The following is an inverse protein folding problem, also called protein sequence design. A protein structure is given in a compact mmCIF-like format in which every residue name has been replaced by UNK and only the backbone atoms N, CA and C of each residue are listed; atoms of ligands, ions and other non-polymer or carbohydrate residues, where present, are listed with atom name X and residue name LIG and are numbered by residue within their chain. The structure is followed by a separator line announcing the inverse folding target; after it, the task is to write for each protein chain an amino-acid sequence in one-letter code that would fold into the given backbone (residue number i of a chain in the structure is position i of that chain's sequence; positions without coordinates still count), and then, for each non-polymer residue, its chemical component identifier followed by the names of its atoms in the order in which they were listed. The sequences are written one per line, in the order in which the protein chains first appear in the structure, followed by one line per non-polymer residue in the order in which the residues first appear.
data_IF_376470451974
#
_entry.id   IF_376470451974
#
_cell.length_a   1.000
_cell.length_b   1.000
_cell.length_c   1.000
_cell.angle_alpha   90.00
_cell.angle_beta   90.00
_cell.angle_gamma   90.00
#
_symmetry.space_group_name_H-M   'P 1'
#
loop_
_entity.id
_entity.type
_entity.pdbx_description
1 polymer ?
#
# COMPACT_ATOMS: atom_id res chain seq x y z
N UNK A 1 2.56 33.89 22.82
CA UNK A 1 3.07 34.08 20.91
C UNK A 1 3.04 33.18 20.44
N UNK A 2 4.81 32.44 20.63
CA UNK A 2 5.75 31.79 20.04
C UNK A 2 4.32 30.15 19.37
N UNK A 3 3.52 29.82 20.75
CA UNK A 3 2.95 28.17 20.44
C UNK A 3 1.60 28.55 19.98
N UNK A 4 0.49 29.96 19.84
CA UNK A 4 0.20 29.86 18.96
C UNK A 4 0.15 29.91 17.50
N UNK A 5 1.65 31.15 16.90
CA UNK A 5 1.49 30.64 15.83
C UNK A 5 1.89 29.35 15.24
N UNK A 6 2.24 28.69 16.40
CA UNK A 6 2.81 27.14 15.47
C UNK A 6 1.76 26.43 15.49
N UNK A 7 0.61 26.35 16.02
CA UNK A 7 -0.70 25.83 15.89
C UNK A 7 -1.28 26.08 15.10
N UNK A 8 -1.64 27.83 14.69
CA UNK A 8 -1.88 28.44 13.37
C UNK A 8 -1.11 27.77 12.16
N UNK A 9 0.35 28.04 12.27
CA UNK A 9 0.53 27.42 11.16
C UNK A 9 0.48 25.80 10.58
N UNK A 10 0.76 24.89 11.76
CA UNK A 10 0.15 23.68 11.22
C UNK A 10 -1.45 23.51 11.00
N UNK A 11 -2.32 24.56 11.19
CA UNK A 11 -3.93 23.96 10.82
C UNK A 11 -3.78 25.29 9.82
N UNK A 12 -3.17 25.89 9.06
CA UNK A 12 -2.93 26.66 8.01
C UNK A 12 -2.41 25.30 6.98
N UNK A 13 -1.58 24.53 7.24
CA UNK A 13 -0.67 24.15 6.17
C UNK A 13 -1.40 22.28 6.45
N UNK A 14 -2.40 22.51 7.50
CA UNK A 14 -3.33 20.81 7.07
C UNK A 14 -4.64 21.62 6.04
N UNK A 15 -5.24 22.62 6.47
CA UNK A 15 -6.23 23.16 5.75
C UNK A 15 -6.24 23.55 4.17
N UNK A 16 -4.84 24.22 3.67
CA UNK A 16 -4.21 24.54 2.73
C UNK A 16 -4.15 23.13 1.77
N UNK A 17 -3.96 22.05 2.22
CA UNK A 17 -3.18 20.96 1.73
C UNK A 17 -4.55 19.97 1.53
N UNK A 18 -5.76 20.37 2.39
CA UNK A 18 -6.95 19.97 2.30
C UNK A 18 -8.29 20.27 1.01
N UNK A 19 -7.61 21.67 0.41
CA UNK A 19 -8.41 22.67 -0.80
C UNK A 19 -7.49 22.11 -1.93
N UNK A 20 -6.14 22.04 -1.82
CA UNK A 20 -5.64 21.31 -3.39
C UNK A 20 -6.08 20.00 -3.45
N UNK A 21 -5.78 18.80 -2.62
CA UNK A 21 -6.56 17.64 -2.57
C UNK A 21 -7.74 17.52 -3.13
N UNK A 22 -9.16 18.45 -2.61
CA UNK A 22 -9.87 18.29 -3.51
C UNK A 22 -10.38 18.32 -4.85
N UNK A 23 -9.59 18.50 -5.60
CA UNK A 23 -9.98 18.69 -7.06
C UNK A 23 -9.65 17.86 -7.58
N UNK A 24 -8.57 17.01 -7.25
CA UNK A 24 -8.15 15.94 -8.03
C UNK A 24 -7.88 14.27 -7.89
N UNK A 25 -8.28 14.21 -6.29
CA UNK A 25 -8.17 12.87 -6.28
C UNK A 25 -9.44 12.51 -5.32
N UNK A 26 -10.36 13.55 -5.17
CA UNK A 26 -11.93 13.09 -4.57
C UNK A 26 -12.85 12.42 -5.85
N UNK A 27 -12.73 13.21 -6.94
CA UNK A 27 -13.65 12.82 -8.02
C UNK A 27 -13.47 11.20 -8.55
N UNK A 28 -12.17 10.42 -8.38
CA UNK A 28 -12.21 9.27 -8.71
C UNK A 28 -11.92 8.25 -7.24
N UNK A 29 -11.96 8.89 -6.32
CA UNK A 29 -12.65 8.32 -4.94
C UNK A 29 -13.81 8.02 -4.52
N UNK A 30 -14.69 9.09 -4.95
CA UNK A 30 -16.45 9.64 -4.66
C UNK A 30 -16.53 8.53 -5.43
N UNK A 31 -16.57 8.77 -6.91
CA UNK A 31 -16.60 7.47 -7.60
C UNK A 31 -16.68 6.07 -7.41
N UNK A 32 -15.51 5.49 -6.98
CA UNK A 32 -15.38 4.44 -6.52
C UNK A 32 -16.47 3.82 -5.13
N UNK A 33 -17.00 4.97 -4.41
CA UNK A 33 -17.25 4.89 -3.34
C UNK A 33 -18.49 4.78 -3.39
N UNK A 34 -19.05 5.75 -4.60
CA UNK A 34 -20.77 5.58 -5.11
C UNK A 34 -20.95 3.94 -5.73
N UNK A 35 -19.63 3.32 -6.21
CA UNK A 35 -19.68 2.00 -7.05
C UNK A 35 -19.94 0.90 -5.76
N UNK A 36 -18.92 1.13 -5.13
CA UNK A 36 -19.05 0.34 -3.50
C UNK A 36 -20.80 0.11 -2.92
N UNK A 37 -20.97 1.59 -2.45
CA UNK A 37 -21.90 1.78 -1.81
C UNK A 37 -23.29 2.17 -2.83
N UNK A 38 -23.41 1.89 -3.72
CA UNK A 38 -24.65 2.32 -4.27
C UNK A 38 -25.12 3.63 -4.52
N UNK A 39 -24.91 4.84 -3.62
CA UNK A 39 -24.95 5.73 -3.58
C UNK A 39 -23.67 7.13 -2.74
N UNK A 40 -23.48 8.50 -2.83
CA UNK A 40 -23.32 9.20 -2.46
C UNK A 40 -23.76 9.03 -1.21
N UNK A 41 -22.33 9.50 -0.36
CA UNK A 41 -22.95 9.39 1.36
C UNK A 41 -23.33 10.78 1.77
N UNK A 42 -24.06 10.54 2.48
CA UNK A 42 -24.51 11.84 3.19
C UNK A 42 -23.65 12.36 4.42
N UNK A 43 -24.01 13.43 4.44
CA UNK A 43 -22.75 14.45 5.25
C UNK A 43 -23.42 14.61 6.53
N UNK A 44 -22.16 13.80 7.66
CA UNK A 44 -23.15 13.43 9.04
C UNK A 44 -22.90 14.80 9.71
N UNK A 45 -23.41 14.73 10.76
CA UNK A 45 -23.34 16.53 11.71
C UNK A 45 -21.65 16.23 11.92
N UNK A 46 -20.59 15.31 12.01
CA UNK A 46 -19.69 15.77 11.92
C UNK A 46 -19.05 15.74 11.36
N UNK A 47 -19.31 16.05 9.97
CA UNK A 47 -18.63 15.89 8.38
C UNK A 47 -18.97 17.39 8.03
N UNK A 48 -20.25 17.81 8.45
CA UNK A 48 -20.92 19.26 8.95
C UNK A 48 -19.79 20.02 9.47
N UNK A 49 -19.27 19.70 11.08
CA UNK A 49 -18.34 19.96 11.69
C UNK A 49 -17.31 20.22 11.15
N UNK A 50 -16.38 19.35 10.63
CA UNK A 50 -15.31 19.77 10.05
C UNK A 50 -15.34 20.92 8.82
N UNK A 51 -16.46 20.99 7.95
CA UNK A 51 -16.92 22.19 7.08
C UNK A 51 -16.76 23.47 7.83
N UNK A 52 -17.95 22.86 8.78
CA UNK A 52 -17.41 24.98 9.66
C UNK A 52 -16.20 25.05 10.06
N UNK A 53 -15.99 23.93 10.30
CA UNK A 53 -14.49 24.13 10.93
C UNK A 53 -13.61 24.50 9.97
N UNK A 54 -13.34 24.32 8.77
CA UNK A 54 -12.68 24.59 7.07
C UNK A 54 -13.02 25.70 7.21
N UNK A 55 -14.35 26.08 7.08
CA UNK A 55 -14.90 27.47 7.13
C UNK A 55 -14.26 28.96 7.59
N UNK A 56 -14.19 28.54 9.29
CA UNK A 56 -13.87 29.00 10.54
C UNK A 56 -12.22 29.76 9.71
N UNK A 57 -10.85 28.87 9.85
CA UNK A 57 -10.12 28.70 9.71
C UNK A 57 -9.88 29.09 8.32
N UNK A 58 -10.78 29.26 7.00
CA UNK A 58 -10.44 30.35 5.60
C UNK A 58 -11.07 31.38 6.48
N UNK A 59 -11.68 31.85 7.31
CA UNK A 59 -12.66 33.52 7.74
C UNK A 59 -11.13 33.80 7.97
N UNK A 60 -10.45 33.05 9.42
CA UNK A 60 -9.83 33.67 9.89
C UNK A 60 -8.66 33.77 9.23
N UNK A 61 -8.01 33.32 8.15
CA UNK A 61 -7.11 33.07 7.09
C UNK A 61 -6.89 34.57 6.67
N UNK A 62 -8.32 35.01 6.32
CA UNK A 62 -8.55 36.56 5.27
C UNK A 62 -8.63 37.36 6.59
N UNK A 63 -9.39 37.24 7.82
CA UNK A 63 -9.79 38.31 8.24
C UNK A 63 -8.26 38.97 9.62
N UNK A 64 -7.60 38.20 9.69
CA UNK A 64 -6.02 38.15 10.68
C UNK A 64 -6.55 37.95 12.32
N UNK A 65 -7.61 38.52 12.45
CA UNK A 65 -7.96 38.12 14.17
C UNK A 65 -8.36 36.90 14.66
N UNK A 66 -7.14 36.38 15.51
CA UNK A 66 -6.75 34.81 16.05
C UNK A 66 -7.00 34.47 17.21
N UNK A 67 -7.88 35.22 18.21
CA UNK A 67 -8.19 34.96 19.52
C UNK A 67 -9.36 34.08 19.92
N UNK A 68 -10.28 34.50 19.49
CA UNK A 68 -11.98 34.29 19.85
C UNK A 68 -11.55 32.44 18.82
N UNK A 69 -11.46 32.51 17.48
CA UNK A 69 -11.84 31.69 16.46
C UNK A 69 -10.39 30.08 17.09
N UNK A 70 -9.42 30.79 17.39
CA UNK A 70 -8.55 29.12 17.80
C UNK A 70 -9.03 28.23 18.93
N UNK A 71 -9.35 29.08 19.87
CA UNK A 71 -9.89 28.49 20.94
C UNK A 71 -11.29 27.50 20.63
N UNK A 72 -12.44 28.14 19.73
CA UNK A 72 -13.40 27.34 18.99
C UNK A 72 -13.20 26.33 17.82
N UNK A 73 -11.84 26.76 17.59
CA UNK A 73 -11.21 25.39 16.60
C UNK A 73 -10.77 24.36 17.45
N UNK A 74 -9.94 24.71 18.74
CA UNK A 74 -9.44 23.65 19.59
C UNK A 74 -10.36 22.59 19.88
N UNK A 75 -11.79 23.13 20.93
CA UNK A 75 -13.11 22.37 21.07
C UNK A 75 -13.37 21.20 20.55
N UNK A 76 -13.74 22.31 18.83
CA UNK A 76 -14.26 20.92 17.69
C UNK A 76 -13.08 20.26 17.09
N UNK A 77 -11.80 20.78 17.39
CA UNK A 77 -10.88 19.43 17.06
C UNK A 77 -10.73 18.41 17.89
N UNK A 78 -10.93 18.46 19.10
CA UNK A 78 -10.91 17.50 20.75
C UNK A 78 -11.56 16.73 19.90
N UNK A 79 -13.15 17.24 19.81
CA UNK A 79 -14.36 16.27 19.34
C UNK A 79 -14.31 15.56 18.11
N UNK A 80 -13.25 16.18 17.03
CA UNK A 80 -12.97 15.32 16.33
C UNK A 80 -12.23 14.00 16.43
N UNK A 81 -11.17 13.95 16.89
CA UNK A 81 -9.45 13.40 17.61
C UNK A 81 -10.26 12.68 18.48
N UNK A 82 -11.32 12.64 19.46
CA UNK A 82 -11.53 11.50 20.02
C UNK A 82 -11.74 10.33 19.22
N UNK A 83 -10.94 9.04 19.51
CA UNK A 83 -11.09 8.10 18.99
C UNK A 83 -11.92 7.17 19.14
N UNK A 84 -12.69 6.45 17.74
CA UNK A 84 -13.67 5.89 18.14
C UNK A 84 -13.22 4.58 18.72
N UNK A 85 -13.96 4.30 19.98
CA UNK A 85 -14.21 3.06 20.93
C UNK A 85 -15.05 1.79 20.37
N UNK A 86 -14.86 0.59 19.95
CA UNK A 86 -15.86 -0.05 19.42
C UNK A 86 -16.09 -0.78 20.66
N UNK A 87 -15.57 -1.09 21.87
CA UNK A 87 -15.85 -1.26 23.14
C UNK A 87 -17.31 -0.88 23.10
N UNK A 88 -17.73 0.55 23.03
CA UNK A 88 -19.19 1.01 22.69
C UNK A 88 -20.44 0.38 22.08
N UNK A 89 -20.02 -0.17 20.47
CA UNK A 89 -20.80 -0.76 20.01
C UNK A 89 -21.45 -2.38 20.05
N UNK A 90 -22.97 -2.02 20.62
CA UNK A 90 -23.35 -2.89 21.57
C UNK A 90 -23.89 -3.76 20.11
N UNK A 91 -23.80 -3.93 18.98
CA UNK A 91 -24.40 -4.09 17.77
C UNK A 91 -23.75 -4.15 16.97
N UNK A 92 -22.95 -4.73 16.09
CA UNK A 92 -21.71 -5.04 14.55
C UNK A 92 -22.79 -4.56 13.35
N UNK A 93 -24.07 -5.26 13.42
CA UNK A 93 -24.76 -5.46 12.20
C UNK A 93 -25.69 -3.96 12.06
N UNK A 94 -25.55 -3.35 13.36
CA UNK A 94 -26.03 -2.11 13.48
C UNK A 94 -25.07 -0.87 12.96
N UNK A 95 -23.84 -1.15 12.98
CA UNK A 95 -22.79 -0.54 13.13
C UNK A 95 -22.54 -0.49 11.34
N UNK A 96 -22.76 -1.84 11.01
CA UNK A 96 -22.21 -2.01 9.59
C UNK A 96 -23.38 -1.48 8.55
N UNK A 97 -24.62 -1.42 8.96
CA UNK A 97 -26.51 -0.61 8.23
C UNK A 97 -25.68 0.69 8.46
N UNK A 98 -25.47 1.81 9.45
CA UNK A 98 -25.16 3.00 9.42
C UNK A 98 -24.04 3.48 8.80
N UNK A 99 -23.13 2.69 8.85
CA UNK A 99 -21.34 2.83 7.06
C UNK A 99 -22.43 2.49 6.23
N UNK A 100 -23.21 1.37 5.78
CA UNK A 100 -23.85 1.44 4.04
C UNK A 100 -24.65 2.40 3.99
N UNK A 101 -25.35 2.67 5.23
CA UNK A 101 -26.48 3.83 5.09
C UNK A 101 -25.67 4.94 4.69
N UNK A 102 -24.52 5.18 4.78
CA UNK A 102 -23.86 6.83 4.68
C UNK A 102 -24.37 7.33 5.76
N UNK A 103 -24.87 6.86 7.25
CA UNK A 103 -25.23 8.15 8.24
C UNK A 103 -23.83 7.80 8.93
N UNK A 104 -22.66 6.75 8.87
CA UNK A 104 -21.49 6.71 9.70
C UNK A 104 -20.22 6.73 8.57
N UNK A 105 -19.18 7.38 8.87
CA UNK A 105 -18.03 7.47 8.14
C UNK A 105 -17.07 7.16 9.31
N UNK A 106 -16.34 6.17 9.04
CA UNK A 106 -15.17 5.45 9.66
C UNK A 106 -13.85 5.47 9.09
N UNK A 107 -12.86 6.30 9.56
CA UNK A 107 -11.46 5.94 9.14
C UNK A 107 -10.33 5.57 9.67
N UNK A 108 -9.26 4.65 9.41
CA UNK A 108 -8.23 4.30 10.15
C UNK A 108 -7.26 4.82 9.73
N UNK A 109 -6.48 4.76 10.73
CA UNK A 109 -5.26 5.25 10.40
C UNK A 109 -3.63 4.27 10.30
N UNK A 110 -3.03 3.40 10.05
CA UNK A 110 -1.94 2.43 10.32
C UNK A 110 -1.07 3.11 11.41
N UNK A 111 -0.77 2.90 12.40
CA UNK A 111 0.26 3.23 13.48
C UNK A 111 1.88 2.44 13.33
N UNK A 112 1.64 1.59 12.39
CA UNK A 112 2.70 0.86 11.70
C UNK A 112 2.31 0.04 10.41
N UNK A 113 3.61 -1.03 9.89
CA UNK A 113 3.04 -1.54 8.66
C UNK A 113 1.95 -2.45 8.96
N UNK A 114 0.98 -2.71 7.64
CA UNK A 114 0.00 -3.04 8.38
C UNK A 114 -0.54 -4.04 7.42
N UNK A 115 -0.97 -5.09 7.15
CA UNK A 115 -1.38 -6.31 6.32
C UNK A 115 -2.55 -5.65 5.74
N UNK A 116 -2.65 -6.03 4.52
CA UNK A 116 -4.26 -5.92 3.84
C UNK A 116 -4.30 -7.16 3.17
N UNK A 117 -5.26 -7.60 3.44
CA UNK A 117 -5.73 -9.23 2.62
C UNK A 117 -6.92 -9.42 2.25
N UNK A 118 -7.09 -10.13 1.07
CA UNK A 118 -8.61 -10.00 0.40
C UNK A 118 -9.90 -10.86 0.96
N UNK A 119 -9.44 -11.69 2.09
CA UNK A 119 -10.38 -12.02 3.69
C UNK A 119 -10.49 -11.43 4.38
N UNK A 120 -11.80 -11.72 5.46
CA UNK A 120 -11.76 -11.62 6.40
C UNK A 120 -11.28 -12.35 7.41
N UNK A 121 -10.79 -13.76 7.38
CA UNK A 121 -10.65 -14.69 8.08
C UNK A 121 -9.11 -14.76 8.31
N UNK A 122 -8.53 -14.23 9.18
CA UNK A 122 -6.79 -13.65 9.26
C UNK A 122 -6.60 -14.32 10.65
N UNK A 123 -7.64 -15.15 11.70
CA UNK A 123 -7.28 -16.14 12.82
C UNK A 123 -6.52 -17.80 11.64
N UNK A 124 -7.84 -17.75 10.48
CA UNK A 124 -7.21 -19.10 10.03
C UNK A 124 -6.21 -19.23 9.28
N UNK A 125 -5.62 -17.72 8.62
CA UNK A 125 -4.42 -18.05 7.87
C UNK A 125 -2.69 -17.74 9.09
N UNK A 126 -3.46 -17.35 10.47
CA UNK A 126 -2.15 -17.64 11.25
C UNK A 126 -2.17 -18.59 12.39
N UNK A 127 -2.39 -19.61 11.92
CA UNK A 127 -2.43 -20.87 12.79
C UNK A 127 -3.82 -21.54 12.99
N UNK A 128 -4.56 -20.98 13.34
CA UNK A 128 -6.23 -21.04 13.56
C UNK A 128 -6.28 -22.11 14.54
N UNK A 129 -7.20 -23.01 14.64
CA UNK A 129 -7.60 -24.06 16.17
C UNK A 129 -6.07 -24.44 15.96
N UNK A 130 -5.22 -24.84 15.13
CA UNK A 130 -3.79 -25.64 15.39
C UNK A 130 -2.74 -24.69 16.31
N UNK A 131 -2.90 -23.16 15.43
CA UNK A 131 -2.05 -22.18 16.13
C UNK A 131 -0.08 -22.82 15.48
N UNK A 132 -0.02 -23.63 15.25
CA UNK A 132 0.87 -24.38 15.13
C UNK A 132 1.98 -23.73 13.65
N UNK A 133 1.01 -23.63 12.37
CA UNK A 133 1.31 -22.95 11.29
C UNK A 133 0.45 -22.20 10.67
N UNK A 134 0.83 -21.84 8.98
CA UNK A 134 0.03 -20.94 8.23
C UNK A 134 -0.65 -21.49 7.14
N UNK A 135 -1.60 -20.64 6.62
CA UNK A 135 -2.17 -21.19 5.93
C UNK A 135 -1.68 -20.87 4.30
N UNK A 136 -1.17 -21.88 3.63
CA UNK A 136 -0.55 -21.73 2.96
C UNK A 136 -0.98 -22.56 1.81
N UNK A 137 -1.03 -21.89 0.65
CA UNK A 137 -0.96 -22.24 -0.98
C UNK A 137 -0.28 -23.29 -1.21
N UNK A 138 -0.58 -24.03 -2.35
CA UNK A 138 0.26 -25.27 -3.17
C UNK A 138 1.76 -24.67 -3.57
N UNK A 139 2.19 -23.26 -3.33
CA UNK A 139 3.00 -22.94 -3.77
C UNK A 139 4.38 -22.29 -2.49
N UNK A 140 3.72 -22.65 -1.38
CA UNK A 140 4.01 -22.02 -0.11
C UNK A 140 3.69 -20.78 0.53
N UNK A 141 3.00 -20.04 -0.20
CA UNK A 141 2.79 -18.86 -0.30
C UNK A 141 1.35 -18.53 0.92
N UNK A 142 1.52 -17.29 1.41
CA UNK A 142 0.03 -16.68 2.35
C UNK A 142 -0.77 -16.46 0.88
N UNK A 143 -1.24 -17.08 -0.06
CA UNK A 143 -2.22 -16.58 -0.84
C UNK A 143 -3.43 -14.96 -0.41
N UNK A 144 -3.91 -15.23 0.35
CA UNK A 144 -4.70 -14.14 0.95
C UNK A 144 -4.05 -12.49 1.28
N UNK A 145 -2.81 -12.37 1.31
CA UNK A 145 -2.03 -11.73 1.59
C UNK A 145 -1.72 -10.82 -0.05
N UNK A 146 -2.18 -9.34 0.10
CA UNK A 146 -2.21 -8.76 -0.84
C UNK A 146 -1.03 -7.55 -1.09
N UNK A 147 -0.29 -7.10 0.34
CA UNK A 147 0.04 -5.80 0.09
C UNK A 147 0.62 -5.83 1.90
N UNK A 148 1.58 -5.33 2.48
CA UNK A 148 1.59 -4.17 3.26
C UNK A 148 1.79 -3.17 3.27
N UNK A 149 1.10 -2.09 3.85
CA UNK A 149 0.83 -0.73 3.28
C UNK A 149 1.56 -0.06 4.50
N UNK A 150 2.24 0.58 4.37
CA UNK A 150 2.99 1.38 5.38
C UNK A 150 2.82 2.54 6.39
N UNK A 151 3.67 2.53 7.46
CA UNK A 151 3.28 3.63 8.42
C UNK A 151 2.59 4.92 7.83
N UNK A 152 1.10 5.64 8.77
CA UNK A 152 0.59 6.52 8.37
C UNK A 152 -0.40 6.48 6.85
N UNK A 153 -0.60 5.14 6.35
CA UNK A 153 -1.44 4.83 5.58
C UNK A 153 -3.03 5.13 6.11
N UNK A 154 -3.99 5.81 5.27
CA UNK A 154 -5.18 6.18 5.47
C UNK A 154 -6.24 5.15 4.84
N UNK A 155 -7.39 4.70 5.27
CA UNK A 155 -8.51 3.58 5.19
C UNK A 155 -9.70 4.12 5.28
N UNK A 156 -10.26 4.02 4.34
CA UNK A 156 -11.88 4.26 4.56
C UNK A 156 -12.52 2.48 5.19
N UNK A 157 -13.14 2.11 6.13
CA UNK A 157 -13.66 1.82 7.34
C UNK A 157 -15.04 1.45 5.96
N UNK A 158 -15.37 0.53 4.94
CA UNK A 158 -16.70 0.11 4.76
C UNK A 158 -17.43 -0.87 5.77
N UNK A 159 -16.71 -1.69 6.29
CA UNK A 159 -17.65 -3.12 6.73
C UNK A 159 -16.66 -3.15 7.97
N UNK A 160 -17.59 -3.94 8.79
CA UNK A 160 -16.91 -4.35 10.54
C UNK A 160 -17.41 -5.77 10.82
N UNK A 161 -16.65 -6.50 10.52
CA UNK A 161 -16.30 -8.00 11.22
C UNK A 161 -15.78 -8.29 12.55
N UNK A 162 -15.99 -9.45 12.88
CA UNK A 162 -15.59 -10.14 14.31
C UNK A 162 -15.13 -11.61 13.53
N UNK A 163 -13.51 -11.91 13.56
CA UNK A 163 -12.59 -12.87 13.48
C UNK A 163 -12.11 -14.06 14.67
N UNK A 164 -12.82 -14.41 15.12
CA UNK A 164 -12.32 -15.22 16.82
C UNK A 164 -12.26 -14.02 18.01
N UNK A 165 -13.16 -13.32 17.83
CA UNK A 165 -13.32 -12.19 18.84
C UNK A 165 -12.77 -11.11 18.94
N UNK A 166 -11.57 -10.94 17.44
CA UNK A 166 -10.79 -9.52 17.20
C UNK A 166 -11.77 -8.46 15.84
N UNK A 167 -12.02 -7.74 16.00
CA UNK A 167 -12.60 -6.67 15.06
C UNK A 167 -11.68 -6.78 13.79
N UNK A 168 -12.22 -7.03 12.84
CA UNK A 168 -12.01 -6.74 11.41
C UNK A 168 -12.41 -6.30 10.54
N UNK A 169 -11.68 -4.84 9.83
CA UNK A 169 -12.53 -4.02 8.99
C UNK A 169 -12.37 -4.62 7.66
N UNK A 170 -13.06 -3.92 7.22
CA UNK A 170 -13.33 -4.00 5.52
C UNK A 170 -12.88 -2.53 5.06
N UNK A 171 -11.96 -2.80 4.42
CA UNK A 171 -11.52 -0.98 3.69
C UNK A 171 -11.27 -0.64 2.26
N UNK A 172 -10.76 0.03 2.06
CA UNK A 172 -10.83 1.24 0.85
C UNK A 172 -9.55 1.57 1.50
N UNK A 173 -8.42 1.53 0.59
CA UNK A 173 -7.31 2.47 0.59
C UNK A 173 -6.59 3.27 -0.38
N UNK A 174 -5.91 4.06 -0.89
CA UNK A 174 -5.78 5.20 -2.23
C UNK A 174 -3.97 4.26 -2.46
N UNK A 175 -3.42 3.72 -1.25
CA UNK A 175 -2.33 3.55 -1.42
C UNK A 175 -2.31 1.73 -2.32
N UNK A 176 -3.47 1.32 -1.88
CA UNK A 176 -3.55 0.05 -2.70
C UNK A 176 -4.99 0.49 -3.56
N UNK A 177 -5.35 0.78 -4.59
CA UNK A 177 -6.66 1.16 -5.27
C UNK A 177 -6.71 0.17 -6.46
N UNK A 178 -6.49 -1.26 -6.10
CA UNK A 178 -6.85 -2.59 -6.84
C UNK A 178 -8.44 -2.98 -7.11
N UNK A 179 -9.05 -3.67 -7.71
CA UNK A 179 -10.20 -4.01 -7.46
C UNK A 179 -9.98 -5.09 -6.95
N UNK A 180 -11.04 -5.79 -5.97
CA UNK A 180 -11.07 -7.31 -5.46
C UNK A 180 -12.21 -7.41 -5.61
N UNK A 181 -12.83 -8.76 -5.65
CA UNK A 181 -14.48 -9.34 -5.50
C UNK A 181 -15.04 -9.38 -4.14
N UNK A 182 -13.97 -9.43 -3.33
CA UNK A 182 -14.16 -9.63 -1.40
C UNK A 182 -14.47 -8.68 -1.07
N UNK A 183 -13.45 -7.66 -1.74
CA UNK A 183 -12.74 -6.31 -0.36
C UNK A 183 -11.59 -6.34 0.06
N UNK A 184 -10.93 -5.42 0.60
CA UNK A 184 -9.97 -5.89 1.30
C UNK A 184 -9.89 -5.60 3.18
N UNK A 185 -9.20 -5.83 4.03
CA UNK A 185 -9.47 -6.64 5.13
C UNK A 185 -8.26 -6.31 6.13
N UNK A 186 -8.01 -5.22 7.19
CA UNK A 186 -6.62 -5.22 8.24
C UNK A 186 -7.69 -5.66 9.65
N UNK A 187 -6.42 -5.74 10.24
CA UNK A 187 -6.90 -6.10 11.81
C UNK A 187 -6.91 -4.91 12.43
N UNK A 188 -7.92 -4.25 13.43
CA UNK A 188 -8.25 -3.25 13.42
C UNK A 188 -6.67 -2.71 14.76
N UNK A 189 -6.25 -3.79 15.38
CA UNK A 189 -5.08 -3.81 15.99
C UNK A 189 -3.99 -3.31 15.47
N UNK A 190 -3.88 -2.64 14.37
CA UNK A 190 -2.88 -1.99 13.14
C UNK A 190 -3.55 -0.66 13.01
N UNK A 191 -4.21 -0.49 13.51
CA UNK A 191 -5.06 1.30 13.11
C UNK A 191 -5.50 1.74 14.12
N UNK A 192 -5.63 3.19 14.30
CA UNK A 192 -6.37 4.23 15.16
C UNK A 192 -7.25 4.79 14.28
N UNK A 193 -8.66 4.49 14.80
CA UNK A 193 -10.30 4.91 14.39
C UNK A 193 -10.72 5.93 14.77
N UNK A 194 -10.89 6.45 13.39
CA UNK A 194 -11.44 8.06 13.69
C UNK A 194 -13.18 8.46 13.41
N UNK A 195 -13.47 9.47 13.67
CA UNK A 195 -14.93 9.80 12.92
C UNK A 195 -14.65 11.10 11.86
N UNK A 196 -14.00 10.41 10.93
CA UNK A 196 -13.64 11.75 10.06
C UNK A 196 -14.09 11.51 8.65
N UNK A 197 -14.40 12.62 7.26
CA UNK A 197 -14.56 12.07 6.01
C UNK A 197 -13.15 12.22 5.68
N UNK A 198 -12.80 12.01 4.27
CA UNK A 198 -11.25 11.08 4.04
C UNK A 198 -10.90 12.14 4.11
N UNK A 199 -10.98 13.52 3.30
CA UNK A 199 -10.70 14.41 2.58
C UNK A 199 -9.55 15.50 4.05
N UNK A 200 -9.75 14.85 5.49
CA UNK A 200 -9.64 15.68 6.83
C UNK A 200 -8.04 14.88 6.96
N UNK A 201 -8.44 13.48 7.08
CA UNK A 201 -6.81 12.84 7.32
C UNK A 201 -5.98 12.92 5.80
N UNK A 202 -5.03 13.87 6.06
CA UNK A 202 -4.23 14.18 5.18
C UNK A 202 -2.91 12.87 4.93
N UNK A 203 -2.66 12.26 4.19
CA UNK A 203 -1.63 11.36 3.88
C UNK A 203 -0.66 12.71 4.16
N UNK A 204 0.64 11.78 5.04
CA UNK A 204 1.94 12.53 5.12
C UNK A 204 2.06 12.73 3.30
N UNK A 205 2.38 13.93 3.12
CA UNK A 205 2.86 14.40 1.69
C UNK A 205 4.05 13.42 1.60
N UNK A 206 3.85 12.44 1.30
CA UNK A 206 5.33 11.75 0.40
C UNK A 206 6.35 12.42 -0.20
N UNK A 207 7.60 12.12 -0.25
CA UNK A 207 8.31 12.49 -1.00
C UNK A 207 8.78 11.63 -2.05
N UNK A 208 9.23 11.16 -3.11
CA UNK A 208 9.96 10.45 -3.10
C UNK A 208 11.52 10.54 -3.45
N UNK A 209 11.98 9.27 -2.59
CA UNK A 209 13.58 9.06 -2.45
C UNK A 209 13.98 9.51 -3.81
N UNK A 210 15.35 10.12 -4.03
CA UNK A 210 16.87 10.59 -4.59
C UNK A 210 16.54 9.11 -5.34
N UNK A 211 16.96 9.20 -6.96
CA UNK A 211 17.55 8.14 -7.21
C UNK A 211 18.42 7.39 -6.89
N UNK A 212 19.76 8.06 -5.91
CA UNK A 212 21.06 7.09 -5.32
C UNK A 212 19.94 6.47 -3.71
N UNK A 213 19.25 6.63 -3.07
CA UNK A 213 18.44 6.59 -2.20
C UNK A 213 17.69 5.01 -2.08
N UNK A 214 16.88 5.06 -3.55
CA UNK A 214 16.43 4.04 -3.83
C UNK A 214 17.29 2.60 -4.74
N UNK A 215 18.41 3.12 -4.63
CA UNK A 215 19.46 2.24 -5.57
C UNK A 215 19.85 1.68 -4.10
N UNK A 216 20.48 2.51 -3.15
CA UNK A 216 20.97 2.25 -1.76
C UNK A 216 19.94 1.32 -1.53
N UNK A 217 18.70 0.97 -1.48
CA UNK A 217 17.84 0.27 -0.60
C UNK A 217 17.48 -0.58 -1.73
N UNK A 218 17.37 -0.78 -2.77
CA UNK A 218 17.49 -2.06 -3.27
C UNK A 218 18.95 -2.61 -3.10
N UNK A 219 19.63 -2.17 -3.30
CA UNK A 219 21.07 -3.37 -3.06
C UNK A 219 21.20 -3.58 -1.67
N UNK A 220 20.80 -2.94 -0.71
CA UNK A 220 20.65 -3.56 0.79
C UNK A 220 19.34 -4.47 1.30
N UNK A 221 18.70 -4.66 -0.28
CA UNK A 221 17.82 -5.78 0.10
C UNK A 221 17.60 -7.32 -0.33
N UNK A 222 18.95 -7.40 -0.54
CA UNK A 222 19.84 -8.29 -1.36
C UNK A 222 19.86 -9.79 0.11
N UNK A 223 19.46 -10.41 -0.63
CA UNK A 223 19.39 -11.79 0.14
C UNK A 223 17.93 -11.89 1.27
N UNK A 224 17.19 -10.78 0.97
CA UNK A 224 16.03 -10.75 1.76
C UNK A 224 15.09 -11.82 1.04
N UNK A 225 14.58 -12.66 2.05
CA UNK A 225 13.13 -13.95 1.61
C UNK A 225 12.15 -13.42 0.67
N UNK A 226 11.58 -14.02 -0.36
CA UNK A 226 10.73 -13.45 -1.19
C UNK A 226 9.41 -14.12 -0.06
N UNK A 227 8.25 -12.99 -0.14
CA UNK A 227 6.96 -13.05 0.65
C UNK A 227 5.90 -12.83 -0.21
N UNK A 228 5.24 -13.09 -0.65
CA UNK A 228 3.63 -12.95 -1.46
C UNK A 228 3.28 -11.86 -0.55
N UNK A 229 3.50 -10.85 -2.07
CA UNK A 229 2.65 -10.04 -1.10
C UNK A 229 3.55 -8.70 -0.47
N UNK A 230 4.41 -9.34 0.24
CA UNK A 230 5.58 -8.65 1.31
C UNK A 230 6.05 -7.30 0.60
N UNK A 231 6.17 -6.54 1.71
CA UNK A 231 6.59 -4.88 0.83
C UNK A 231 7.98 -4.52 2.24
N UNK A 232 8.05 -5.87 3.45
CA UNK A 232 9.05 -4.85 4.12
C UNK A 232 9.86 -5.97 4.68
N UNK A 233 11.08 -5.27 4.49
CA UNK A 233 12.13 -6.41 4.78
C UNK A 233 12.53 -6.67 6.24
N UNK A 234 11.92 -6.08 7.15
CA UNK A 234 12.20 -6.30 8.55
C UNK A 234 10.80 -7.33 8.87
N UNK A 235 9.68 -7.31 8.03
CA UNK A 235 8.57 -7.84 8.20
C UNK A 235 7.56 -7.07 9.31
N UNK A 236 6.73 -7.26 9.92
CA UNK A 236 5.57 -7.17 10.90
C UNK A 236 5.80 -7.54 12.45
N UNK A 237 6.44 -7.72 13.17
CA UNK A 237 6.74 -8.20 14.09
C UNK A 237 5.54 -8.18 15.18
N UNK A 238 4.47 -6.97 15.02
CA UNK A 238 3.51 -7.31 15.79
C UNK A 238 2.25 -8.29 15.00
N UNK A 239 2.53 -9.31 14.34
CA UNK A 239 2.12 -10.54 13.85
C UNK A 239 2.11 -11.44 14.86
N UNK A 240 3.55 -11.80 15.84
CA UNK A 240 3.55 -12.22 16.76
C UNK A 240 2.66 -12.65 18.45
N UNK A 241 2.82 -11.27 18.14
CA UNK A 241 1.95 -10.56 19.35
C UNK A 241 0.07 -10.85 19.35
N UNK A 242 -0.39 -10.30 17.77
CA UNK A 242 -1.71 -10.57 17.72
C UNK A 242 -2.08 -11.81 17.09
N UNK A 243 -1.25 -12.80 16.76
CA UNK A 243 -1.48 -13.96 16.67
C UNK A 243 -0.50 -14.92 16.56
N UNK A 244 0.41 -15.35 17.71
CA UNK A 244 1.26 -15.63 18.61
C UNK A 244 0.91 -17.29 18.43
N UNK A 245 2.32 -17.82 17.47
CA UNK A 245 2.38 -19.25 17.16
C UNK A 245 2.21 -20.05 18.39
N UNK A 246 1.52 -21.01 18.61
CA UNK A 246 1.23 -22.13 19.70
C UNK A 246 2.92 -22.68 19.23
N UNK A 247 3.95 -22.60 20.03
CA UNK A 247 4.72 -23.28 20.38
C UNK A 247 6.21 -22.76 19.65
N UNK A 248 7.25 -23.72 19.31
CA UNK A 248 8.36 -23.05 18.56
C UNK A 248 8.48 -23.18 16.74
N UNK A 249 8.64 -22.19 16.34
CA UNK A 249 8.56 -21.77 14.88
C UNK A 249 10.02 -22.08 14.38
N UNK A 250 10.46 -22.47 13.51
CA UNK A 250 11.76 -21.78 13.30
C UNK A 250 11.94 -20.64 12.23
N UNK A 251 13.30 -20.83 11.74
CA UNK A 251 13.47 -18.81 11.49
C UNK A 251 12.72 -18.61 10.14
N UNK A 252 12.04 -19.72 9.41
CA UNK A 252 11.89 -19.92 7.84
C UNK A 252 10.18 -19.22 8.38
N UNK A 253 9.70 -20.62 8.97
CA UNK A 253 8.32 -20.17 9.21
C UNK A 253 7.85 -18.67 10.08
N UNK A 254 8.73 -18.23 10.94
CA UNK A 254 9.19 -17.21 11.68
C UNK A 254 8.56 -15.69 10.76
N UNK A 255 9.74 -16.10 9.85
CA UNK A 255 9.89 -14.99 8.76
C UNK A 255 8.49 -15.04 8.03
N UNK A 256 8.00 -15.98 8.08
CA UNK A 256 6.65 -15.85 7.12
C UNK A 256 5.67 -15.44 7.76
N UNK A 257 5.68 -16.04 8.48
CA UNK A 257 4.45 -15.69 10.00
C UNK A 257 4.69 -14.18 10.15
N UNK A 258 5.65 -13.33 10.50
CA UNK A 258 5.77 -11.81 10.07
C UNK A 258 5.81 -11.18 9.05
N UNK A 259 5.79 -11.66 7.72
CA UNK A 259 5.67 -11.62 6.51
C UNK A 259 6.80 -10.64 5.99
N UNK A 260 8.07 -10.94 7.08
CA UNK A 260 9.87 -10.36 7.15
C UNK A 260 9.99 -11.03 5.43
N UNK A 261 10.17 -10.14 4.54
CA UNK A 261 10.70 -10.27 2.92
C UNK A 261 9.82 -9.33 2.09
N UNK A 262 10.12 -9.28 0.88
CA UNK A 262 9.38 -8.43 -0.15
C UNK A 262 9.07 -9.34 -1.54
N UNK A 263 8.09 -8.90 -2.59
CA UNK A 263 7.85 -9.94 -3.67
C UNK A 263 8.85 -9.05 -4.46
N UNK A 264 8.45 -9.61 -6.29
CA UNK A 264 8.99 -8.72 -7.01
C UNK A 264 8.78 -7.49 -7.19
N UNK A 265 7.56 -6.52 -7.37
CA UNK A 265 7.19 -5.54 -7.08
C UNK A 265 6.89 -4.90 -5.71
N UNK A 266 6.90 -5.58 -4.60
CA UNK A 266 7.56 -4.86 -3.28
C UNK A 266 8.87 -4.88 -2.94
N UNK A 267 9.81 -5.23 -3.93
CA UNK A 267 11.00 -4.68 -3.21
C UNK A 267 11.23 -3.38 -3.94
N UNK A 268 10.83 -2.90 -5.07
CA UNK A 268 10.51 -1.39 -5.50
C UNK A 268 9.76 -0.85 -5.05
N UNK A 269 8.25 -0.91 -4.59
CA UNK A 269 7.75 -0.05 -3.44
C UNK A 269 8.33 0.36 -2.07
N UNK A 270 8.41 -1.19 -1.78
CA UNK A 270 9.62 -0.19 -0.21
C UNK A 270 10.95 0.20 -0.67
N UNK A 271 11.47 0.40 -1.45
CA UNK A 271 12.88 1.15 -1.91
C UNK A 271 12.36 2.35 -2.17
N UNK A 272 11.12 2.66 -2.94
CA UNK A 272 10.61 3.76 -3.29
C UNK A 272 9.66 4.46 -2.22
N UNK A 273 9.58 3.92 -1.33
CA UNK A 273 8.97 4.58 0.56
C UNK A 273 7.40 4.44 -0.43
N UNK A 274 7.05 3.39 -0.78
CA UNK A 274 5.83 3.56 -1.18
C UNK A 274 5.12 4.35 -2.39
N UNK A 275 5.62 4.59 -3.19
CA UNK A 275 5.29 5.36 -4.29
C UNK A 275 5.26 5.34 -5.54
N UNK A 276 5.98 4.28 -5.84
CA UNK A 276 5.15 3.21 -6.82
C UNK A 276 4.18 2.43 -7.07
N UNK A 277 3.61 2.15 -8.39
CA UNK A 277 2.56 0.64 -7.90
C UNK A 277 3.12 0.14 -7.57
N UNK A 278 2.22 -0.72 -6.85
CA UNK A 278 2.50 -2.34 -5.98
C UNK A 278 2.36 -3.03 -6.62
N UNK A 279 1.68 -3.13 -7.97
CA UNK A 279 1.31 -4.50 -8.66
C UNK A 279 2.30 -4.34 -9.90
N UNK A 280 2.75 -5.58 -10.76
CA UNK A 280 3.36 -5.36 -11.61
C UNK A 280 2.11 -5.30 -12.58
N UNK A 281 0.86 -5.68 -13.02
CA UNK A 281 -0.13 -5.04 -13.67
C UNK A 281 -0.16 -3.57 -14.29
N UNK A 282 0.12 -2.73 -13.12
CA UNK A 282 0.18 -1.59 -12.95
C UNK A 282 1.41 -1.00 -13.27
N UNK A 283 2.67 -1.51 -12.64
CA UNK A 283 4.39 -1.78 -13.65
C UNK A 283 4.43 -1.52 -15.25
N UNK A 284 3.75 -2.34 -15.22
CA UNK A 284 3.62 -2.50 -17.06
C UNK A 284 3.25 -1.37 -17.79
N UNK A 285 3.09 -0.67 -16.97
CA UNK A 285 2.43 1.08 -17.78
C UNK A 285 3.13 2.44 -17.07
N UNK A 286 3.71 1.87 -16.26
CA UNK A 286 4.64 3.05 -14.97
C UNK A 286 5.29 3.51 -16.39
N UNK A 287 5.81 4.90 -15.72
CA UNK A 287 6.96 5.31 -16.33
C UNK A 287 6.75 5.73 -17.97
N UNK A 288 8.15 5.66 -18.68
CA UNK A 288 7.78 6.08 -19.89
C UNK A 288 8.27 4.72 -20.69
N UNK A 289 7.68 4.26 -21.81
CA UNK A 289 7.98 3.09 -22.11
C UNK A 289 9.27 3.71 -23.23
N UNK A 290 10.15 2.33 -23.32
CA UNK A 290 11.41 2.26 -24.01
C UNK A 290 11.41 1.38 -25.26
N UNK A 291 11.83 1.66 -26.29
CA UNK A 291 11.60 1.37 -27.81
C UNK A 291 12.53 0.05 -28.00
N UNK A 292 12.15 -1.36 -27.53
CA UNK A 292 13.27 -2.34 -26.92
C UNK A 292 12.64 -3.35 -28.42
N UNK A 293 11.40 -3.23 -29.24
CA UNK A 293 10.75 -4.60 -30.03
C UNK A 293 12.22 -4.38 -31.00
N UNK A 294 12.31 -5.65 -31.52
CA UNK A 294 13.00 -5.70 -32.77
C UNK A 294 14.75 -5.71 -32.13
N UNK A 295 15.04 -5.18 -30.88
CA UNK A 295 16.51 -4.79 -30.30
C UNK A 295 16.86 -6.32 -29.53
N UNK A 296 18.29 -6.55 -30.16
CA UNK A 296 19.13 -7.45 -29.31
C UNK A 296 19.54 -7.07 -27.94
N UNK A 297 20.00 -8.36 -27.48
CA UNK A 297 20.08 -7.52 -25.84
C UNK A 297 21.42 -6.73 -25.48
N UNK A 298 22.32 -6.59 -26.62
CA UNK A 298 23.54 -5.46 -26.96
C UNK A 298 22.72 -4.23 -27.03
N UNK A 299 21.26 -4.22 -27.66
CA UNK A 299 20.98 -2.82 -28.13
C UNK A 299 20.02 -2.16 -27.20
N UNK A 300 19.23 -3.45 -26.73
CA UNK A 300 18.55 -2.97 -25.43
C UNK A 300 19.33 -2.53 -24.08
N UNK A 301 20.47 -3.59 -24.02
CA UNK A 301 21.52 -2.29 -22.54
C UNK A 301 21.61 -1.18 -22.94
N UNK A 302 22.63 -1.30 -24.06
CA UNK A 302 23.01 0.29 -24.21
C UNK A 302 22.04 1.38 -24.35
N UNK A 303 20.50 1.00 -24.50
CA UNK A 303 19.60 1.94 -24.04
C UNK A 303 19.07 2.38 -22.19
N UNK A 304 19.45 1.28 -21.51
CA UNK A 304 18.74 1.33 -20.04
C UNK A 304 19.50 2.15 -19.47
N UNK A 305 18.92 2.43 -18.33
CA UNK A 305 19.44 3.49 -17.32
C UNK A 305 19.24 2.91 -15.85
N UNK A 306 19.97 3.48 -14.70
CA UNK A 306 19.38 2.75 -13.56
C UNK A 306 18.18 3.06 -13.40
N UNK A 307 17.32 2.74 -12.43
CA UNK A 307 15.75 2.08 -12.34
C UNK A 307 14.88 2.04 -13.31
N UNK A 308 15.32 1.76 -14.55
CA UNK A 308 14.22 1.17 -15.71
C UNK A 308 13.97 0.07 -15.00
N UNK A 309 12.89 -0.43 -15.37
CA UNK A 309 11.97 -0.83 -15.09
C UNK A 309 11.28 -2.79 -16.11
N UNK A 310 11.88 -3.49 -16.07
CA UNK A 310 11.44 -4.48 -16.82
C UNK A 310 10.65 -5.25 -16.53
N UNK A 311 9.20 -5.36 -17.13
CA UNK A 311 8.29 -5.58 -16.40
C UNK A 311 7.16 -6.58 -17.33
N UNK A 312 6.19 -7.16 -16.58
CA UNK A 312 5.33 -8.33 -17.66
C UNK A 312 4.66 -8.50 -16.48
N UNK A 313 2.84 -9.03 -17.12
CA UNK A 313 1.83 -9.23 -15.86
C UNK A 313 2.78 -10.75 -15.12
N UNK A 314 2.63 -10.76 -13.81
CA UNK A 314 3.32 -11.40 -13.12
C UNK A 314 4.92 -11.44 -12.18
N UNK A 315 5.43 -10.49 -12.74
CA UNK A 315 6.86 -10.45 -12.52
C UNK A 315 7.35 -8.83 -12.80
N UNK A 316 8.26 -8.09 -12.18
CA UNK A 316 9.15 -7.30 -12.42
C UNK A 316 10.79 -7.18 -12.16
N UNK A 317 11.79 -6.26 -12.52
CA UNK A 317 13.10 -6.59 -12.21
C UNK A 317 13.66 -5.32 -12.46
N UNK A 318 14.45 -4.55 -11.94
CA UNK A 318 15.20 -3.11 -11.53
C UNK A 318 16.36 -3.04 -11.82
N UNK A 319 16.65 -2.14 -13.25
CA UNK A 319 18.07 -2.28 -13.15
C UNK A 319 18.86 -1.46 -12.85
N UNK A 320 19.95 -1.76 -11.70
CA UNK A 320 20.63 -1.29 -10.94
C UNK A 320 22.36 -0.60 -11.36
N UNK A 321 22.84 -1.11 -13.03
CA UNK A 321 23.39 -0.33 -13.70
C UNK A 321 23.52 -0.67 -15.06
N UNK A 322 24.72 -1.09 -15.47
CA UNK A 322 24.41 -0.94 -17.39
C UNK A 322 25.23 -2.15 -17.26
N UNK A 323 25.16 -3.06 -16.17
CA UNK A 323 25.33 -4.99 -16.37
C UNK A 323 24.99 -5.63 -15.10
N UNK A 324 24.08 -4.78 -14.05
CA UNK A 324 22.93 -5.64 -13.13
C UNK A 324 21.50 -5.19 -13.17
N UNK A 325 21.31 -6.30 -12.74
CA UNK A 325 20.05 -6.20 -12.85
C UNK A 325 19.21 -7.13 -11.49
N UNK A 326 18.16 -6.04 -10.43
CA UNK A 326 18.08 -6.82 -8.94
C UNK A 326 16.42 -7.19 -8.87
N UNK A 327 16.01 -8.41 -8.21
CA UNK A 327 14.83 -8.90 -8.66
C UNK A 327 14.40 -9.38 -7.10
N UNK A 328 13.35 -10.11 -6.74
CA UNK A 328 12.84 -11.17 -6.16
C UNK A 328 11.70 -12.07 -6.59
N UNK A 329 12.32 -13.42 -6.62
CA UNK A 329 11.47 -14.48 -7.22
C UNK A 329 11.55 -15.79 -6.11
N UNK A 330 10.08 -16.10 -6.58
CA UNK A 330 9.58 -17.35 -5.61
C UNK A 330 10.89 -18.89 -6.22
N UNK A 331 11.06 -18.62 -6.84
CA UNK A 331 11.61 -20.19 -7.56
C UNK A 331 13.01 -19.92 -8.20
N UNK A 332 14.01 -19.45 -7.43
CA UNK A 332 15.39 -19.45 -7.98
C UNK A 332 16.26 -20.35 -8.06
N UNK A 333 15.58 -21.32 -7.05
CA UNK A 333 16.27 -23.12 -6.09
C UNK A 333 15.66 -24.35 -6.77
N UNK A 334 14.50 -24.16 -7.79
CA UNK A 334 13.61 -25.62 -7.90
C UNK A 334 14.97 -26.85 -8.05
N UNK A 335 16.29 -26.49 -8.53
CA UNK A 335 17.57 -27.80 -8.72
C UNK A 335 18.35 -27.52 -7.39
N UNK A 336 18.61 -26.42 -6.45
CA UNK A 336 20.01 -26.40 -5.34
C UNK A 336 19.20 -26.57 -4.29
N UNK A 337 20.21 -27.46 -3.31
CA UNK A 337 19.70 -27.60 -2.00
C UNK A 337 19.93 -26.37 -0.72
N UNK A 338 18.80 -25.67 -0.71
CA UNK A 338 18.62 -24.44 -0.21
C UNK A 338 17.58 -24.05 -1.01
N UNK A 339 16.36 -23.26 0.18
CA UNK A 339 16.01 -22.58 -0.17
C UNK A 339 16.66 -21.07 -0.78
N UNK A 340 16.91 -20.73 -1.64
CA UNK A 340 17.66 -19.36 -2.34
C UNK A 340 16.81 -18.68 -3.18
N UNK A 341 14.93 -18.68 -3.10
CA UNK A 341 13.70 -17.74 -2.77
C UNK A 341 14.28 -16.17 -2.30
N UNK A 342 13.75 -15.15 -3.00
CA UNK A 342 13.82 -13.50 -2.71
C UNK A 342 15.03 -12.80 -3.77
N UNK A 343 15.30 -12.00 -3.20
CA UNK A 343 16.28 -10.96 -3.40
C UNK A 343 17.53 -11.12 -4.09
N UNK A 344 17.24 -11.18 -5.35
CA UNK A 344 19.23 -11.64 -5.56
C UNK A 344 19.71 -10.35 -7.22
N UNK A 345 20.80 -9.83 -7.17
CA UNK A 345 21.51 -9.32 -8.14
C UNK A 345 22.29 -10.40 -9.33
N UNK A 346 21.99 -9.94 -10.19
CA UNK A 346 22.19 -10.91 -11.45
C UNK A 346 22.50 -10.29 -12.81
N UNK A 347 23.67 -10.90 -13.61
CA UNK A 347 24.11 -10.26 -14.44
C UNK A 347 23.18 -9.66 -15.81
N UNK A 348 22.95 -8.36 -15.88
CA UNK A 348 21.88 -7.85 -16.92
C UNK A 348 22.00 -8.38 -18.28
N UNK A 349 22.84 -8.63 -18.89
CA UNK A 349 23.25 -9.67 -20.47
C UNK A 349 22.65 -11.00 -20.27
N UNK A 350 22.65 -12.04 -19.33
CA UNK A 350 22.14 -12.90 -18.68
C UNK A 350 20.41 -13.53 -18.64
N UNK A 351 20.32 -12.28 -17.96
CA UNK A 351 18.65 -11.69 -17.75
C UNK A 351 18.11 -11.22 -18.86
N UNK A 352 18.83 -10.69 -20.03
CA UNK A 352 18.05 -10.33 -21.39
C UNK A 352 17.81 -11.84 -22.08
N UNK A 353 19.09 -12.66 -22.25
CA UNK A 353 18.57 -13.44 -22.87
C UNK A 353 17.59 -14.76 -22.26
N UNK A 354 17.88 -14.61 -21.34
CA UNK A 354 17.08 -16.06 -20.59
C UNK A 354 15.23 -15.18 -20.94
N UNK A 355 15.11 -14.39 -21.08
CA UNK A 355 13.67 -13.28 -21.08
C UNK A 355 13.32 -13.34 -22.79
N UNK A 356 14.61 -13.19 -23.46
CA UNK A 356 14.47 -13.02 -25.22
C UNK A 356 13.85 -14.67 -25.48
N UNK A 357 14.76 -15.52 -25.21
CA UNK A 357 14.42 -17.21 -25.17
C UNK A 357 12.97 -17.59 -25.40
N UNK A 358 12.47 -16.88 -24.03
CA UNK A 358 10.99 -17.18 -23.70
C UNK A 358 10.07 -16.10 -23.45
N UNK A 359 10.02 -14.92 -23.82
CA UNK A 359 9.14 -13.86 -24.39
C UNK A 359 9.56 -13.08 -25.15
N UNK A 360 8.49 -11.85 -25.94
CA UNK A 360 8.92 -11.10 -26.93
C UNK A 360 9.19 -9.68 -26.51
N UNK A 361 10.43 -8.93 -26.56
CA UNK A 361 10.02 -8.08 -26.50
C UNK A 361 9.33 -6.45 -27.04
N UNK A 362 8.44 -5.96 -26.28
CA UNK A 362 7.27 -5.18 -26.96
C UNK A 362 7.62 -3.59 -26.30
N UNK A 363 6.94 -2.47 -27.61
CA UNK A 363 7.25 -1.45 -26.77
C UNK A 363 6.05 -1.13 -26.17
N UNK A 364 4.99 -1.22 -26.45
CA UNK A 364 3.76 -1.73 -25.74
C UNK A 364 3.23 -2.66 -25.04
N UNK A 365 3.07 -2.77 -23.47
CA UNK A 365 2.03 -3.98 -22.86
C UNK A 365 0.88 -4.44 -24.02
N UNK A 366 0.35 -3.61 -24.47
CA UNK A 366 -1.04 -3.93 -25.33
C UNK A 366 -0.49 -4.54 -26.99
N UNK A 367 0.93 -4.24 -27.35
CA UNK A 367 1.27 -4.88 -28.36
C UNK A 367 0.72 -6.13 -28.98
N UNK A 368 0.12 -6.60 -30.26
CA UNK A 368 0.23 -7.68 -30.82
C UNK A 368 1.38 -8.14 -30.95
N UNK A 369 1.08 -9.82 -30.05
CA UNK A 369 2.25 -10.73 -30.45
C UNK A 369 1.50 -11.70 -30.92
N UNK A 370 2.59 -13.35 -31.70
CA UNK A 370 1.52 -14.30 -32.00
C UNK A 370 1.03 -15.15 -30.63
N UNK A 371 -0.23 -15.65 -31.00
CA UNK A 371 -0.89 -16.37 -30.17
C UNK A 371 -0.13 -17.02 -29.32
N UNK A 372 -0.20 -17.20 -27.71
CA UNK A 372 0.61 -18.08 -27.08
C UNK A 372 1.74 -17.58 -26.62
N UNK A 373 2.40 -16.29 -26.76
CA UNK A 373 3.62 -15.92 -26.98
C UNK A 373 3.36 -14.89 -25.31
N UNK A 374 4.47 -15.13 -24.71
CA UNK A 374 4.50 -13.97 -24.01
C UNK A 374 5.39 -13.05 -23.86
N UNK A 375 5.15 -11.72 -23.80
CA UNK A 375 6.27 -10.44 -23.60
C UNK A 375 6.09 -10.02 -22.60
N UNK A 376 6.73 -9.07 -23.00
CA UNK A 376 7.73 -7.62 -21.56
C UNK A 376 8.13 -6.50 -22.41
N UNK A 377 7.79 -5.62 -21.70
CA UNK A 377 7.87 -4.20 -21.59
C UNK A 377 9.33 -3.98 -20.84
N UNK A 378 10.02 -2.39 -21.37
CA UNK A 378 10.77 -1.53 -20.43
C UNK A 378 10.22 -0.26 -20.26
N UNK A 379 9.84 0.23 -18.98
CA UNK A 379 9.87 1.50 -18.53
C UNK A 379 10.95 1.93 -17.86
N UNK A 380 11.10 3.41 -18.10
CA UNK A 380 11.89 4.14 -17.51
C UNK A 380 11.17 5.01 -17.01
N UNK A 381 12.28 5.15 -15.59
CA UNK A 381 11.31 5.55 -14.18
C UNK A 381 11.96 6.93 -14.49
N UNK A 382 10.62 7.93 -13.74
CA UNK A 382 10.39 9.41 -13.95
C UNK A 382 11.67 10.09 -12.55
N UNK A 383 12.77 10.33 -13.51
CA UNK A 383 13.94 11.60 -12.78
C UNK A 383 12.99 12.30 -12.36
N UNK A 384 11.87 12.55 -11.85
CA UNK A 384 11.24 13.60 -10.92
C UNK A 384 10.19 13.73 -11.04
N UNK A 385 8.90 13.30 -9.86
CA UNK A 385 7.48 14.24 -9.72
C UNK A 385 7.51 15.18 -8.60
#
# INVERSE_FOLDING_TARGET
MRSTFLLIFFIITTVSSMSAWADLGIASFDARMEQELGKRPDFTDKEILVRKISDKIRTLLETGDSHPVVELIREDLKTIQQTFSLSKVGNIDQLNQDIRNGKLTLQARAHGPTPLFYTGGLYNIFGGESGTGLLLDEYNQIDPLETIVLSGATFQIIGVSLDYGNIIYQVATPDYPYPTETGYFIDARFVDTFWMPLGVLTSEIKHMPSQEVILTNLRNSLGLPYIWGGDIPTGVPKLLEYYAPRGLVDENLRAKWTLRGVDCSGLLYNAANGLTPRNTFALVTYGTGLNIAWKTPSEIISILKPLDIIAWKGHTMIVLNESEVIQSRADYGTGTLGFEDGVKIRPLGEVLDELLSSRIAVNNIDDIVPEGKKKFVIRRWYESL
#
